data_IF_788538490241
#
_entry.id   IF_788538490241
#
_cell.length_a   1.000
_cell.length_b   1.000
_cell.length_c   1.000
_cell.angle_alpha   90.00
_cell.angle_beta   90.00
_cell.angle_gamma   90.00
#
_symmetry.space_group_name_H-M   'P 1'
#
loop_
_entity.id
_entity.type
_entity.pdbx_description
1 polymer ?
#
# COMPACT_ATOMS: atom_id res chain seq x y z
N UNK A 1 -23.35 -33.28 -26.33
CA UNK A 1 -22.21 -33.00 -27.09
C UNK A 1 -20.91 -31.67 -26.81
N UNK A 2 -19.62 -32.31 -26.47
CA UNK A 2 -19.06 -30.88 -25.68
C UNK A 2 -18.37 -30.97 -26.75
N UNK A 3 -18.20 -28.96 -27.54
CA UNK A 3 -17.33 -28.88 -28.73
C UNK A 3 -16.02 -29.07 -28.04
N UNK A 4 -14.98 -30.17 -28.74
CA UNK A 4 -13.82 -29.99 -28.49
C UNK A 4 -13.20 -28.45 -28.93
N UNK A 5 -13.07 -27.25 -28.29
CA UNK A 5 -12.29 -25.79 -28.74
C UNK A 5 -11.01 -26.44 -29.22
N UNK A 6 -10.51 -25.80 -30.07
CA UNK A 6 -8.89 -25.75 -30.72
C UNK A 6 -8.59 -24.87 -29.58
N UNK A 7 -6.98 -25.67 -29.05
CA UNK A 7 -6.26 -25.52 -28.03
C UNK A 7 -5.43 -24.30 -28.10
N UNK A 8 -5.44 -23.32 -29.31
CA UNK A 8 -4.98 -21.94 -29.98
C UNK A 8 -6.20 -20.95 -29.16
N UNK A 9 -7.51 -21.45 -29.80
CA UNK A 9 -8.46 -20.44 -28.89
C UNK A 9 -8.64 -20.44 -27.66
N UNK A 10 -8.25 -21.39 -26.58
CA UNK A 10 -8.71 -21.94 -25.78
C UNK A 10 -7.25 -20.70 -24.70
N UNK A 11 -6.04 -20.87 -25.42
CA UNK A 11 -5.37 -20.39 -24.90
C UNK A 11 -5.38 -18.70 -25.56
N UNK A 12 -5.79 -18.45 -26.01
CA UNK A 12 -6.21 -16.99 -26.41
C UNK A 12 -7.35 -16.25 -25.67
N UNK A 13 -8.30 -17.15 -25.48
CA UNK A 13 -9.17 -16.63 -24.52
C UNK A 13 -8.90 -16.85 -23.02
N UNK A 14 -7.93 -17.61 -22.60
CA UNK A 14 -7.22 -18.00 -21.26
C UNK A 14 -6.46 -16.46 -21.09
N UNK A 15 -5.48 -16.54 -22.00
CA UNK A 15 -4.60 -14.75 -21.92
C UNK A 15 -5.42 -13.48 -21.87
N UNK A 16 -6.48 -13.97 -22.85
CA UNK A 16 -7.45 -12.26 -22.91
C UNK A 16 -8.14 -12.62 -21.45
N UNK A 17 -8.55 -13.27 -20.65
CA UNK A 17 -9.38 -13.58 -19.21
C UNK A 17 -8.13 -12.96 -18.28
N UNK A 18 -6.60 -13.36 -18.48
CA UNK A 18 -5.74 -12.99 -17.49
C UNK A 18 -5.61 -11.27 -17.55
N UNK A 19 -5.21 -10.87 -18.64
CA UNK A 19 -5.56 -9.30 -18.71
C UNK A 19 -6.39 -8.87 -18.53
N UNK A 20 -7.11 -9.14 -18.21
CA UNK A 20 -9.02 -8.44 -17.86
C UNK A 20 -9.00 -8.71 -16.22
N UNK A 21 -8.08 -9.48 -15.92
CA UNK A 21 -7.89 -9.35 -13.93
C UNK A 21 -6.93 -9.09 -13.68
N UNK A 22 -6.10 -8.19 -14.22
CA UNK A 22 -5.01 -7.85 -13.61
C UNK A 22 -5.47 -5.63 -13.91
N UNK A 23 -6.36 -5.06 -14.00
CA UNK A 23 -6.47 -3.72 -14.05
C UNK A 23 -6.47 -2.99 -12.68
N UNK A 24 -6.86 -4.08 -11.59
CA UNK A 24 -6.54 -3.24 -10.32
C UNK A 24 -5.68 -4.27 -9.01
N UNK A 25 -4.73 -4.83 -10.25
CA UNK A 25 -3.35 -5.22 -8.96
C UNK A 25 -2.96 -4.27 -8.45
N UNK A 26 -3.40 -3.39 -7.30
CA UNK A 26 -2.08 -2.71 -6.78
C UNK A 26 -1.73 -3.41 -5.36
N UNK A 27 -0.60 -3.60 -5.75
CA UNK A 27 0.61 -3.44 -4.48
C UNK A 27 -0.05 -3.85 -3.18
N UNK A 28 -0.51 -2.59 -2.79
CA UNK A 28 -0.98 -2.33 -1.35
C UNK A 28 -2.67 -2.46 -1.44
N UNK A 29 -3.42 -3.20 -0.62
CA UNK A 29 -4.90 -3.18 -0.58
C UNK A 29 -5.62 -2.00 0.38
N UNK A 30 -5.06 -1.72 1.02
CA UNK A 30 -4.85 -0.58 1.64
C UNK A 30 -4.36 0.70 1.49
N UNK A 31 -4.53 2.22 1.82
CA UNK A 31 -4.02 3.48 2.18
C UNK A 31 -4.85 3.88 3.00
N UNK A 32 -3.97 4.06 4.25
CA UNK A 32 -3.78 5.01 5.20
C UNK A 32 -3.24 6.55 5.06
N UNK A 33 -4.34 7.48 5.42
CA UNK A 33 -3.73 8.38 4.91
C UNK A 33 -3.96 9.07 6.27
N UNK A 34 -2.53 9.67 6.95
CA UNK A 34 -2.87 10.46 8.40
C UNK A 34 -1.90 11.96 7.96
N UNK A 35 -2.92 12.83 8.63
CA UNK A 35 -2.04 14.35 8.85
C UNK A 35 -1.93 14.61 10.00
N UNK A 36 -0.69 15.41 9.89
CA UNK A 36 0.03 15.66 10.61
C UNK A 36 0.63 16.80 10.98
N UNK A 37 0.34 17.59 12.41
CA UNK A 37 1.12 19.16 12.85
C UNK A 37 1.16 19.15 14.06
N UNK A 38 2.20 19.28 14.80
CA UNK A 38 3.03 19.18 15.88
C UNK A 38 2.24 18.07 16.72
N UNK A 39 3.07 17.06 16.44
CA UNK A 39 2.26 15.62 17.15
C UNK A 39 3.81 14.86 17.12
N UNK A 40 4.91 15.75 17.55
CA UNK A 40 6.21 14.40 17.76
C UNK A 40 5.69 13.39 18.73
N UNK A 41 5.23 14.13 19.69
CA UNK A 41 4.94 12.89 21.37
C UNK A 41 4.15 11.71 20.81
N UNK A 42 3.31 11.70 19.29
CA UNK A 42 2.84 10.68 19.74
C UNK A 42 2.85 10.25 17.97
N UNK A 43 3.12 10.93 17.47
CA UNK A 43 3.30 10.43 15.95
C UNK A 43 3.92 8.68 15.48
N UNK A 44 5.31 8.60 16.62
CA UNK A 44 5.89 7.06 16.35
C UNK A 44 5.05 6.50 17.09
N UNK A 45 3.95 6.15 17.76
CA UNK A 45 3.10 5.26 18.45
C UNK A 45 1.67 5.12 17.48
N UNK A 46 1.70 6.40 16.87
CA UNK A 46 0.27 6.13 15.92
C UNK A 46 1.03 5.38 14.28
N UNK A 47 2.42 5.59 13.69
CA UNK A 47 2.67 5.06 12.64
C UNK A 47 2.77 3.51 13.43
N UNK A 48 3.52 2.95 14.39
CA UNK A 48 4.03 1.56 15.02
C UNK A 48 2.33 0.84 15.26
N UNK A 49 1.44 1.72 15.47
CA UNK A 49 0.40 1.06 15.46
C UNK A 49 -0.80 0.72 14.18
N UNK A 50 -0.11 1.11 13.10
CA UNK A 50 -0.65 1.13 11.74
C UNK A 50 0.25 -0.40 10.95
N UNK A 51 1.70 -0.16 11.72
CA UNK A 51 2.43 -1.40 11.00
C UNK A 51 1.94 -2.48 12.04
N UNK A 52 1.41 -2.82 13.09
CA UNK A 52 1.34 -3.77 14.05
C UNK A 52 0.57 -4.18 13.28
N UNK A 53 -0.44 -3.68 12.71
CA UNK A 53 -2.15 -4.36 12.07
C UNK A 53 -1.79 -6.06 12.08
N UNK A 54 -2.56 -6.76 11.63
CA UNK A 54 -2.75 -7.92 11.66
C UNK A 54 -3.08 -7.76 10.04
N UNK A 55 -3.09 -7.43 9.45
CA UNK A 55 -3.21 -7.41 7.95
C UNK A 55 -1.94 -7.65 7.18
N UNK A 56 -0.82 -7.32 7.86
CA UNK A 56 0.76 -7.73 7.46
C UNK A 56 1.10 -6.18 6.62
N UNK A 57 1.44 -5.49 7.59
CA UNK A 57 1.69 -3.73 6.58
C UNK A 57 2.77 -4.04 5.53
N UNK A 58 4.26 -4.82 5.48
CA UNK A 58 4.75 -4.66 3.87
C UNK A 58 3.74 -5.25 2.91
N UNK A 59 2.90 -6.13 2.94
CA UNK A 59 2.37 -6.77 1.88
C UNK A 59 0.92 -6.05 1.51
N UNK A 60 0.47 -5.47 2.49
CA UNK A 60 -0.96 -5.07 2.53
C UNK A 60 -1.33 -3.06 2.40
N UNK A 61 -0.66 -3.02 3.35
CA UNK A 61 -0.73 -1.30 3.36
C UNK A 61 0.47 -0.66 3.03
N UNK A 62 -0.43 0.53 2.35
CA UNK A 62 0.75 1.39 2.33
C UNK A 62 -0.15 2.99 3.21
N UNK A 63 1.05 3.76 3.66
CA UNK A 63 1.01 4.73 4.74
C UNK A 63 1.18 5.77 4.13
N UNK A 64 0.69 7.11 3.81
CA UNK A 64 0.77 8.15 3.44
C UNK A 64 0.64 9.28 4.66
N UNK A 65 1.66 10.16 5.13
CA UNK A 65 1.68 11.09 5.97
C UNK A 65 1.79 12.87 5.11
N UNK A 66 0.81 13.49 5.56
CA UNK A 66 1.00 14.71 5.36
C UNK A 66 1.52 15.41 6.25
N UNK A 67 2.16 16.09 6.47
CA UNK A 67 2.74 17.36 7.47
C UNK A 67 2.25 18.92 7.06
N UNK A 68 1.28 19.20 7.49
CA UNK A 68 0.81 20.76 7.54
C UNK A 68 1.46 21.42 7.81
N UNK A 69 2.96 22.01 7.85
CA UNK A 69 3.81 22.81 8.48
C UNK A 69 4.19 22.51 9.39
N UNK A 70 4.53 21.12 10.26
CA UNK A 70 4.99 21.09 11.93
C UNK A 70 6.42 22.03 11.93
N UNK A 71 6.67 22.43 13.19
CA UNK A 71 7.42 23.58 13.61
C UNK A 71 8.19 21.98 14.45
N UNK A 72 7.83 21.42 15.18
CA UNK A 72 8.45 20.60 15.96
C UNK A 72 8.83 18.82 15.05
N UNK A 73 9.56 18.16 16.38
CA UNK A 73 10.23 16.98 14.86
C UNK A 73 9.31 15.70 14.34
N UNK A 74 7.96 16.18 14.11
CA UNK A 74 6.91 15.32 14.05
C UNK A 74 7.47 14.85 12.15
N UNK A 75 7.91 15.67 11.35
CA UNK A 75 8.07 15.28 9.96
C UNK A 75 9.48 15.26 10.20
N UNK A 76 10.38 14.75 11.09
CA UNK A 76 11.92 13.83 11.27
C UNK A 76 11.54 12.62 11.77
N UNK A 77 10.49 12.84 12.45
CA UNK A 77 10.36 10.75 13.28
C UNK A 77 9.51 10.46 11.81
N UNK A 78 8.07 10.81 11.11
CA UNK A 78 7.83 10.49 9.91
C UNK A 78 8.85 9.79 8.86
N UNK A 79 9.88 10.85 8.90
CA UNK A 79 10.78 10.48 7.52
C UNK A 79 12.21 9.32 8.16
N UNK A 80 12.28 9.13 9.44
CA UNK A 80 12.80 7.85 9.80
C UNK A 80 12.17 6.45 9.74
N UNK A 81 10.71 6.57 9.88
CA UNK A 81 9.99 5.45 9.47
C UNK A 81 10.17 5.47 7.62
N UNK A 82 9.82 6.16 6.94
CA UNK A 82 10.15 6.16 5.96
C UNK A 82 11.21 5.64 5.48
N UNK A 83 12.51 5.79 5.64
CA UNK A 83 14.13 4.98 5.38
C UNK A 83 13.59 3.36 5.69
N UNK A 84 12.77 3.36 7.17
CA UNK A 84 13.00 1.50 7.07
C UNK A 84 11.80 1.15 6.33
N UNK A 85 10.60 1.86 5.84
CA UNK A 85 9.78 0.98 4.79
C UNK A 85 9.50 2.24 3.58
N UNK A 86 10.50 2.07 2.79
CA UNK A 86 10.41 3.15 1.61
C UNK A 86 9.31 2.68 0.40
N UNK A 87 9.24 1.75 0.80
CA UNK A 87 7.80 1.34 -0.66
C UNK A 87 6.53 1.41 0.00
N UNK A 88 6.45 1.58 1.32
CA UNK A 88 4.85 1.31 1.98
C UNK A 88 4.59 2.78 2.76
N UNK A 89 5.73 3.40 3.07
CA UNK A 89 5.61 4.56 4.08
C UNK A 89 6.01 5.85 2.49
N UNK A 90 5.13 6.81 2.30
CA UNK A 90 5.03 8.58 1.63
C UNK A 90 4.85 9.28 2.89
N UNK A 91 5.86 10.13 2.69
CA UNK A 91 5.72 11.41 3.65
C UNK A 91 6.06 12.66 2.58
#
# INVERSE_FOLDING_TARGET
MKAKMDNIEYDTIKNSQTLYEDKHNTRFKFSVVMAVYNCEEYIENAIESIINQTLGFKDNIQLIIIDDGSTDNSLKHAKEFQQIYPENIKV
#
